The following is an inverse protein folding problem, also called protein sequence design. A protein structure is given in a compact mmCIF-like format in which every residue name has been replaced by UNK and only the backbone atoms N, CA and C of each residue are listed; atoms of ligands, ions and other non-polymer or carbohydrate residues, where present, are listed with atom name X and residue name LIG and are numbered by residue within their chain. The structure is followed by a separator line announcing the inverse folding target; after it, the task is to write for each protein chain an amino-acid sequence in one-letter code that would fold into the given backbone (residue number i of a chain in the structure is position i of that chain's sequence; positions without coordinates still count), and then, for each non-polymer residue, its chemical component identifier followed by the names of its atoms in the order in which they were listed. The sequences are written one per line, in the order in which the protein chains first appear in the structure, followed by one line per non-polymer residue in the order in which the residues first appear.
data_IF_252597065607
#
_entry.id   IF_252597065607
#
_cell.length_a   1.000
_cell.length_b   1.000
_cell.length_c   1.000
_cell.angle_alpha   90.00
_cell.angle_beta   90.00
_cell.angle_gamma   90.00
#
_symmetry.space_group_name_H-M   'P 1'
#
loop_
_entity.id
_entity.type
_entity.pdbx_description
1 polymer ?
#
# COMPACT_ATOMS: atom_id res chain seq x y z
N UNK A 1 -22.83 -10.25 -13.38
CA UNK A 1 -21.68 -10.62 -13.51
C UNK A 1 -21.06 -9.54 -12.22
N UNK A 2 -20.34 -10.53 -11.66
CA UNK A 2 -19.23 -10.46 -10.09
C UNK A 2 -18.57 -9.42 -11.03
N UNK A 3 -18.38 -8.11 -10.22
CA UNK A 3 -17.17 -7.16 -10.35
C UNK A 3 -15.73 -8.20 -9.54
N UNK A 4 -14.61 -7.60 -10.26
CA UNK A 4 -13.21 -7.64 -9.64
C UNK A 4 -13.12 -7.08 -8.42
N UNK A 5 -12.65 -7.86 -7.46
CA UNK A 5 -12.10 -7.16 -5.92
C UNK A 5 -11.35 -6.11 -6.28
N UNK A 6 -11.13 -4.96 -5.31
CA UNK A 6 -10.04 -4.06 -5.76
C UNK A 6 -8.79 -4.81 -4.37
N UNK A 7 -7.60 -5.10 -5.22
CA UNK A 7 -6.41 -5.79 -4.40
C UNK A 7 -5.99 -4.52 -3.21
N UNK A 8 -5.67 -4.98 -2.15
CA UNK A 8 -4.96 -3.57 -0.81
C UNK A 8 -3.49 -3.77 -0.97
N UNK A 9 -2.77 -2.86 -1.65
CA UNK A 9 -1.18 -3.74 -1.09
C UNK A 9 -0.67 -2.50 -0.27
N UNK A 10 0.12 -3.73 0.83
CA UNK A 10 0.28 -2.67 1.91
C UNK A 10 1.99 -3.41 2.15
N UNK A 11 3.28 -2.47 1.86
CA UNK A 11 4.34 -2.51 1.77
C UNK A 11 5.03 -3.65 2.96
N UNK A 12 6.38 -4.04 2.88
CA UNK A 12 7.18 -4.78 4.23
C UNK A 12 7.63 -3.15 4.86
N UNK A 13 8.67 -3.63 5.93
CA UNK A 13 9.61 -2.47 6.64
C UNK A 13 10.47 -2.41 5.31
N UNK A 14 11.32 -1.46 5.88
CA UNK A 14 11.95 -0.14 4.87
C UNK A 14 11.65 0.29 3.25
N UNK A 15 10.35 -0.04 3.23
CA UNK A 15 9.57 -0.35 1.35
C UNK A 15 8.85 1.06 1.30
N UNK A 16 9.01 1.59 0.06
CA UNK A 16 8.26 2.62 -0.27
C UNK A 16 7.05 2.06 -1.08
N UNK A 17 5.60 2.44 -1.22
CA UNK A 17 4.57 2.01 -2.28
C UNK A 17 5.10 1.75 -3.31
N UNK A 18 5.91 2.06 -4.46
CA UNK A 18 6.60 1.70 -5.10
C UNK A 18 7.35 0.68 -5.62
N UNK A 19 7.75 -0.31 -4.59
CA UNK A 19 8.11 -1.88 -4.58
C UNK A 19 7.12 -2.66 -5.44
N UNK A 20 5.50 -2.07 -5.43
CA UNK A 20 4.55 -2.70 -6.06
C UNK A 20 4.36 -2.62 -7.23
N UNK A 21 5.09 -1.37 -7.94
CA UNK A 21 4.97 -1.17 -9.15
C UNK A 21 4.58 -2.04 -10.37
N UNK A 22 5.76 -3.02 -10.55
CA UNK A 22 5.55 -3.89 -11.30
C UNK A 22 4.29 -5.27 -11.46
N UNK A 23 3.97 -5.18 -10.07
CA UNK A 23 2.85 -6.17 -9.77
C UNK A 23 1.59 -5.18 -10.28
N UNK A 24 1.02 -4.54 -9.01
CA UNK A 24 0.17 -3.25 -9.69
C UNK A 24 -0.07 -3.40 -11.31
N UNK A 25 0.86 -2.84 -11.70
CA UNK A 25 0.72 -3.05 -13.59
C UNK A 25 -0.05 -4.05 -13.99
N UNK A 26 1.20 -5.39 -13.66
CA UNK A 26 0.06 -6.57 -14.09
C UNK A 26 -1.45 -6.94 -13.61
N UNK A 27 -1.19 -6.43 -12.15
CA UNK A 27 -2.97 -6.82 -11.73
C UNK A 27 -4.31 -6.27 -12.69
N UNK A 28 -3.80 -4.81 -12.78
CA UNK A 28 -4.34 -3.67 -13.46
C UNK A 28 -4.48 -4.26 -15.09
N UNK A 29 -3.47 -4.89 -16.10
CA UNK A 29 -3.53 -5.31 -17.17
C UNK A 29 -4.61 -6.53 -17.02
N UNK A 30 -4.88 -7.26 -15.93
CA UNK A 30 -5.85 -8.30 -15.74
C UNK A 30 -7.20 -7.58 -15.29
N UNK A 31 -7.23 -6.54 -15.26
CA UNK A 31 -8.78 -5.89 -15.00
C UNK A 31 -8.87 -5.56 -13.18
N UNK A 32 -8.18 -5.75 -12.45
CA UNK A 32 -7.72 -5.73 -11.23
C UNK A 32 -8.19 -3.50 -11.01
N UNK A 33 -8.71 -3.83 -9.92
CA UNK A 33 -8.29 -2.58 -9.64
C UNK A 33 -7.66 -2.86 -8.03
N UNK A 34 -5.99 -1.57 -8.04
CA UNK A 34 -5.24 -1.54 -6.98
C UNK A 34 -5.28 -0.53 -6.06
N UNK A 35 -5.62 -0.42 -5.05
CA UNK A 35 -4.72 0.54 -3.94
C UNK A 35 -3.34 -0.02 -3.13
N UNK A 36 -2.52 0.92 -2.55
CA UNK A 36 -1.37 0.66 -2.01
C UNK A 36 -1.29 1.45 -0.84
N UNK A 37 -1.38 1.48 0.36
CA UNK A 37 -1.11 2.11 1.50
C UNK A 37 0.57 2.44 1.79
N UNK A 38 1.29 3.01 2.77
CA UNK A 38 2.36 3.69 3.24
C UNK A 38 2.45 3.52 4.22
N UNK A 39 3.47 2.50 4.70
CA UNK A 39 3.83 2.65 5.74
C UNK A 39 4.94 4.06 6.66
N UNK A 40 4.04 4.93 7.07
CA UNK A 40 4.25 6.29 7.38
C UNK A 40 5.23 6.73 8.33
N UNK A 41 5.62 5.36 8.89
CA UNK A 41 6.88 5.64 9.88
C UNK A 41 7.97 4.84 9.59
N UNK A 42 8.01 4.73 7.87
CA UNK A 42 9.32 4.16 7.69
C UNK A 42 10.00 6.05 6.22
N UNK A 43 11.28 6.14 7.27
CA UNK A 43 11.97 7.70 6.80
C UNK A 43 11.25 8.57 7.55
N UNK A 44 10.37 8.29 8.46
CA UNK A 44 9.98 9.56 8.90
C UNK A 44 10.94 10.09 9.95
N UNK A 45 11.18 11.54 10.27
CA UNK A 45 12.19 12.22 10.53
C UNK A 45 11.23 13.61 11.12
N UNK A 46 11.27 14.20 12.40
CA UNK A 46 12.01 12.85 13.33
C UNK A 46 11.33 11.95 13.38
N UNK A 47 11.93 10.58 13.64
CA UNK A 47 11.51 9.24 14.10
C UNK A 47 9.93 9.17 14.97
N UNK A 48 9.04 9.96 15.22
CA UNK A 48 8.07 9.62 15.88
C UNK A 48 6.79 9.21 15.49
N UNK A 49 6.74 8.75 14.16
CA UNK A 49 5.92 7.55 14.14
C UNK A 49 5.87 6.35 14.74
N UNK A 50 5.22 5.40 14.86
CA UNK A 50 5.24 4.37 14.65
C UNK A 50 4.29 3.48 14.73
N UNK A 51 3.63 2.04 14.96
CA UNK A 51 2.70 1.17 14.13
C UNK A 51 1.85 2.04 14.09
N UNK A 52 0.91 2.56 14.98
CA UNK A 52 -0.55 3.22 15.05
C UNK A 52 -1.31 3.97 13.73
N UNK A 53 0.37 4.79 13.94
CA UNK A 53 0.36 5.95 12.63
C UNK A 53 -0.11 4.96 11.19
N UNK A 54 0.83 3.81 10.97
CA UNK A 54 1.02 3.34 9.78
C UNK A 54 -0.28 2.43 9.28
N UNK A 55 -0.92 1.81 10.91
CA UNK A 55 -2.38 1.31 10.95
C UNK A 55 -3.27 2.19 10.59
N UNK A 56 -3.40 3.60 11.31
CA UNK A 56 -4.29 4.41 10.56
C UNK A 56 -4.30 4.95 8.88
N UNK A 57 -3.00 4.71 8.34
CA UNK A 57 -2.83 4.88 6.86
C UNK A 57 -3.25 3.56 6.37
N UNK A 58 -3.32 2.51 6.45
CA UNK A 58 -3.61 1.48 5.88
C UNK A 58 -5.27 1.16 5.96
N UNK A 59 -5.69 2.04 7.11
CA UNK A 59 -6.97 2.18 7.13
C UNK A 59 -7.90 3.47 6.29
N UNK A 60 -7.04 4.03 5.92
CA UNK A 60 -7.63 5.43 5.00
C UNK A 60 -7.30 4.69 3.62
N UNK A 61 -7.25 3.64 3.02
CA UNK A 61 -7.16 2.54 1.85
C UNK A 61 -8.23 1.89 1.56
#
# INVERSE_FOLDING_TARGET
MSTKPVIVLNPGAWHPPTTFSIFEAELQRRGYETATTTNVSVGAEPPTKGLDDDVASSRAV
#
